data_IF_531070793274
#
_entry.id   IF_531070793274
#
_cell.length_a   1.000
_cell.length_b   1.000
_cell.length_c   1.000
_cell.angle_alpha   90.00
_cell.angle_beta   90.00
_cell.angle_gamma   90.00
#
_symmetry.space_group_name_H-M   'P 1'
#
loop_
_entity.id
_entity.type
_entity.pdbx_description
1 polymer ?
#
# COMPACT_ATOMS: atom_id res chain seq x y z
N UNK A 1 52.49 -18.78 31.40
CA UNK A 1 50.93 -19.00 31.48
C UNK A 1 49.99 -18.28 31.78
N UNK A 2 49.95 -17.60 30.22
CA UNK A 2 49.03 -16.52 29.40
C UNK A 2 47.66 -17.17 29.78
N UNK A 3 46.91 -16.79 30.46
CA UNK A 3 45.50 -16.63 30.23
C UNK A 3 44.50 -16.32 29.82
N UNK A 4 44.06 -16.86 28.34
CA UNK A 4 43.77 -16.66 27.20
C UNK A 4 42.08 -16.23 27.75
N UNK A 5 41.88 -14.72 28.07
CA UNK A 5 40.13 -14.58 28.65
C UNK A 5 39.28 -14.73 27.50
N UNK A 6 38.57 -15.91 27.25
CA UNK A 6 37.56 -16.09 26.23
C UNK A 6 36.53 -15.05 26.24
N UNK A 7 36.37 -14.50 25.11
CA UNK A 7 35.12 -13.29 24.99
C UNK A 7 34.08 -13.89 24.94
N UNK A 8 33.16 -13.40 26.22
CA UNK A 8 31.73 -14.17 25.81
C UNK A 8 31.12 -13.08 24.76
N UNK A 9 29.95 -13.72 23.73
CA UNK A 9 29.31 -13.22 22.66
C UNK A 9 28.40 -12.42 23.57
N UNK A 10 28.49 -10.87 23.31
CA UNK A 10 27.50 -9.97 23.43
C UNK A 10 26.27 -9.99 23.04
N UNK A 11 25.36 -10.54 23.76
CA UNK A 11 23.78 -11.12 22.94
C UNK A 11 22.75 -9.56 22.93
N UNK A 12 23.15 -8.49 21.67
CA UNK A 12 22.86 -7.78 21.05
C UNK A 12 21.48 -7.65 21.84
N UNK A 13 20.78 -6.48 22.30
CA UNK A 13 20.10 -6.26 22.97
C UNK A 13 18.64 -5.63 21.54
N UNK A 14 17.58 -7.00 22.34
CA UNK A 14 16.90 -6.93 20.94
C UNK A 14 16.08 -4.98 20.99
N UNK A 15 15.70 -4.87 19.66
CA UNK A 15 15.66 -3.38 19.51
C UNK A 15 14.26 -3.38 19.88
N UNK A 16 14.07 -1.89 20.49
CA UNK A 16 12.38 -1.82 21.27
C UNK A 16 11.66 -1.70 20.26
N UNK A 17 10.45 -1.91 20.79
CA UNK A 17 9.40 -2.45 19.53
C UNK A 17 8.27 -1.00 18.87
N UNK A 18 8.45 -0.65 18.24
CA UNK A 18 8.18 0.56 17.26
C UNK A 18 6.94 0.23 16.76
N UNK A 19 5.89 1.24 17.28
CA UNK A 19 4.50 0.67 16.49
C UNK A 19 4.45 1.32 14.70
N UNK A 20 5.20 2.30 14.97
CA UNK A 20 5.02 3.03 13.25
C UNK A 20 6.23 2.18 12.49
N UNK A 21 7.35 1.78 13.27
CA UNK A 21 8.05 0.50 12.26
C UNK A 21 7.37 -0.56 11.66
N UNK A 22 5.65 -0.94 12.26
CA UNK A 22 5.58 -2.16 11.98
C UNK A 22 4.52 -1.89 10.92
N UNK A 23 3.88 -0.52 10.88
CA UNK A 23 2.81 0.61 10.32
C UNK A 23 3.18 0.57 9.00
N UNK A 24 4.64 0.94 8.83
CA UNK A 24 5.76 1.29 7.82
C UNK A 24 5.82 0.01 7.33
N UNK A 25 6.10 -1.26 7.66
CA UNK A 25 6.28 -2.43 7.19
C UNK A 25 4.86 -2.94 6.78
N UNK A 26 4.03 -2.82 7.14
CA UNK A 26 2.61 -3.28 6.52
C UNK A 26 2.18 -2.36 5.38
N UNK A 27 2.75 -1.20 5.68
CA UNK A 27 2.19 -0.15 3.82
C UNK A 27 3.80 -1.04 2.79
N UNK A 28 4.67 -1.12 3.36
CA UNK A 28 5.53 -2.31 2.60
C UNK A 28 5.17 -3.54 2.03
N UNK A 29 4.37 -4.14 2.32
CA UNK A 29 3.74 -5.40 2.04
C UNK A 29 2.02 -4.60 1.34
N UNK A 30 1.66 -3.98 1.63
CA UNK A 30 0.65 -3.53 0.63
C UNK A 30 0.71 -2.77 -0.52
N UNK A 31 2.45 -2.39 -0.93
CA UNK A 31 2.72 -1.66 -1.41
C UNK A 31 3.21 -2.73 -2.64
N UNK A 32 3.94 -4.10 -1.89
CA UNK A 32 4.39 -4.81 -2.62
C UNK A 32 3.24 -5.54 -3.51
N UNK A 33 1.93 -5.77 -2.44
CA UNK A 33 0.64 -6.62 -3.13
C UNK A 33 0.35 -5.89 -4.19
N UNK A 34 0.39 -4.35 -4.07
CA UNK A 34 0.18 -3.35 -5.33
C UNK A 34 0.79 -3.57 -6.76
N UNK A 35 1.82 -4.05 -6.57
CA UNK A 35 2.69 -3.85 -8.05
C UNK A 35 2.87 -5.62 -8.22
N UNK A 36 2.53 -6.19 -7.59
CA UNK A 36 1.47 -7.63 -7.82
C UNK A 36 0.33 -7.52 -8.47
N UNK A 37 -0.44 -6.29 -8.03
CA UNK A 37 -1.54 -6.24 -8.77
C UNK A 37 -2.51 -6.70 -8.00
N UNK A 38 -2.36 -7.30 -6.53
CA UNK A 38 -3.41 -7.31 -5.50
C UNK A 38 -3.87 -5.98 -5.28
N UNK A 39 -4.63 -5.91 -4.81
CA UNK A 39 -5.43 -4.35 -4.14
C UNK A 39 -5.41 -4.71 -2.73
N UNK A 40 -5.23 -3.86 -1.73
CA UNK A 40 -5.53 -3.85 -0.15
C UNK A 40 -6.50 -2.69 -0.04
N UNK A 41 -7.28 -3.49 0.65
CA UNK A 41 -8.61 -2.89 1.19
C UNK A 41 -8.55 -2.60 2.67
N UNK A 42 -7.43 -2.47 3.58
CA UNK A 42 -7.56 -1.83 4.62
C UNK A 42 -6.98 -0.45 4.73
N UNK A 43 -7.71 0.24 5.01
CA UNK A 43 -7.78 1.60 5.07
C UNK A 43 -7.43 2.23 6.50
N UNK A 44 -7.37 1.29 7.65
CA UNK A 44 -6.75 1.35 9.65
C UNK A 44 -5.95 0.51 9.77
N UNK A 45 -4.93 0.66 9.98
CA UNK A 45 -4.48 0.19 11.33
C UNK A 45 -4.40 0.27 12.36
N UNK A 46 -4.80 -0.26 13.09
CA UNK A 46 -4.92 -0.15 14.98
C UNK A 46 -4.10 -1.30 15.33
N UNK A 47 -3.23 -0.95 15.58
CA UNK A 47 -2.01 -1.67 16.61
C UNK A 47 -2.33 -1.19 18.47
N UNK A 48 -2.64 -2.74 19.03
CA UNK A 48 -2.94 -2.49 20.29
C UNK A 48 -1.68 -2.78 21.43
N UNK A 49 -1.25 -2.03 22.40
CA UNK A 49 -0.02 -2.31 23.11
C UNK A 49 -0.58 -1.78 24.61
N UNK A 50 -0.45 -3.04 25.07
CA UNK A 50 -0.64 -2.57 26.88
C UNK A 50 -1.86 -1.57 26.84
N UNK A 51 -3.24 -1.98 26.41
CA UNK A 51 -4.25 -0.98 26.68
C UNK A 51 -4.28 -0.42 26.41
N UNK A 52 -3.43 -0.02 25.50
CA UNK A 52 -3.20 1.75 24.50
C UNK A 52 -3.42 1.48 23.10
N UNK A 53 -4.69 1.99 22.29
CA UNK A 53 -4.66 1.83 20.74
C UNK A 53 -3.84 2.89 19.85
N UNK A 54 -2.97 2.24 19.20
CA UNK A 54 -2.24 3.72 18.12
C UNK A 54 -2.92 3.30 16.55
N UNK A 55 -3.81 4.52 16.95
CA UNK A 55 -4.96 4.32 14.92
C UNK A 55 -3.90 5.20 13.80
N UNK A 56 -3.38 4.41 12.97
CA UNK A 56 -2.91 5.24 11.66
C UNK A 56 -3.46 4.98 10.45
N UNK A 57 -3.36 5.69 9.60
CA UNK A 57 -4.27 5.90 8.41
C UNK A 57 -3.40 4.84 7.31
N UNK A 58 -3.72 3.61 6.84
CA UNK A 58 -2.69 2.78 5.51
C UNK A 58 -2.05 4.31 4.47
N UNK A 59 -1.65 3.25 3.26
CA UNK A 59 -1.78 4.10 2.21
C UNK A 59 -3.23 4.47 1.33
N UNK A 60 -4.16 3.15 1.12
CA UNK A 60 -5.16 3.84 1.06
C UNK A 60 -6.27 4.24 1.94
N UNK A 61 -6.14 4.31 3.18
CA UNK A 61 -6.29 5.13 3.67
C UNK A 61 -6.33 7.07 3.44
N UNK A 62 -5.02 7.06 3.32
CA UNK A 62 -4.44 8.31 3.11
C UNK A 62 -4.97 8.61 1.49
N UNK A 63 -5.22 8.14 0.76
CA UNK A 63 -5.98 8.00 -0.68
C UNK A 63 -7.57 8.21 -0.27
N UNK A 64 -8.08 7.61 0.47
CA UNK A 64 -9.79 7.75 0.73
C UNK A 64 -9.55 9.24 1.51
N UNK A 65 -9.20 9.80 2.23
CA UNK A 65 -8.72 11.21 3.17
C UNK A 65 -8.59 12.57 1.71
N UNK A 66 -7.82 11.94 1.06
CA UNK A 66 -7.71 12.90 -0.01
C UNK A 66 -9.11 12.98 -0.93
N UNK A 67 -9.50 11.93 -1.12
CA UNK A 67 -10.97 11.90 -1.86
C UNK A 67 -12.05 12.33 -1.56
N UNK A 68 -12.06 12.10 0.26
CA UNK A 68 -12.92 13.02 0.55
C UNK A 68 -12.70 14.77 0.79
N UNK A 69 -11.56 14.98 0.43
CA UNK A 69 -11.19 16.31 0.61
C UNK A 69 -11.62 16.36 -1.18
N UNK A 70 -11.92 15.97 -1.91
CA UNK A 70 -12.26 16.54 -3.15
C UNK A 70 -13.96 16.47 -3.12
N UNK A 71 -14.54 16.11 -2.30
CA UNK A 71 -16.01 16.54 -2.13
C UNK A 71 -16.54 17.50 -1.33
N UNK A 72 -15.38 18.47 -0.60
CA UNK A 72 -15.58 19.53 -0.24
C UNK A 72 -14.66 20.58 -1.13
N UNK A 73 -14.48 20.13 -2.10
CA UNK A 73 -13.87 21.30 -3.13
C UNK A 73 -12.27 21.32 -3.00
N UNK A 74 -11.81 20.82 -1.99
CA UNK A 74 -10.69 20.59 -2.04
C UNK A 74 -9.41 19.61 -2.56
N UNK A 75 -8.22 19.79 -3.34
CA UNK A 75 -7.51 19.29 -3.63
C UNK A 75 -5.93 19.12 -3.65
N UNK A 76 -5.50 17.74 -3.31
CA UNK A 76 -3.94 17.73 -2.80
C UNK A 76 -2.86 16.92 -4.07
N UNK A 77 -1.91 18.10 -4.52
CA UNK A 77 -1.14 17.81 -5.71
C UNK A 77 0.04 18.10 -5.43
N UNK A 78 0.80 16.41 -6.23
CA UNK A 78 2.05 16.43 -5.68
C UNK A 78 3.05 17.24 -6.62
N UNK A 79 3.89 18.32 -6.68
CA UNK A 79 4.34 19.24 -7.01
C UNK A 79 5.92 18.88 -7.43
N UNK A 80 6.58 18.27 -6.46
CA UNK A 80 7.83 17.63 -6.86
C UNK A 80 8.58 16.26 -5.91
N UNK A 81 9.34 15.65 -6.30
CA UNK A 81 9.67 14.64 -5.90
C UNK A 81 11.16 14.56 -6.34
N UNK A 82 12.34 14.69 -5.46
CA UNK A 82 13.78 14.61 -5.47
C UNK A 82 13.84 13.78 -4.23
N UNK A 83 15.01 12.84 -4.72
CA UNK A 83 15.97 11.78 -3.21
C UNK A 83 17.49 12.51 -3.69
N UNK A 84 17.94 11.99 -2.42
CA UNK A 84 19.84 11.85 -2.32
C UNK A 84 20.29 10.96 -1.83
N UNK A 85 21.24 9.76 -2.18
CA UNK A 85 21.75 8.84 -1.94
C UNK A 85 22.53 9.16 -0.73
N UNK A 86 22.78 8.51 0.72
CA UNK A 86 23.51 8.92 1.51
C UNK A 86 24.17 7.68 2.11
N UNK A 87 25.11 7.45 2.63
CA UNK A 87 25.91 6.46 3.37
C UNK A 87 26.49 6.22 2.33
N UNK A 88 27.71 5.02 2.76
CA UNK A 88 28.56 4.22 1.81
C UNK A 88 28.19 2.80 1.81
N UNK A 89 29.03 1.96 0.81
CA UNK A 89 28.95 0.79 1.12
C UNK A 89 27.09 -0.02 1.06
N UNK A 90 26.86 -0.67 1.80
CA UNK A 90 25.73 -1.61 1.84
C UNK A 90 25.20 -0.83 3.31
N UNK A 91 25.73 0.24 3.74
CA UNK A 91 24.63 1.34 4.50
C UNK A 91 24.34 2.22 4.02
N UNK A 92 23.68 2.15 2.32
CA UNK A 92 23.46 3.47 1.42
C UNK A 92 21.89 3.49 1.70
N UNK A 93 21.65 4.70 1.89
CA UNK A 93 20.19 4.93 1.89
C UNK A 93 19.63 5.39 0.67
N UNK A 94 18.36 6.19 0.58
CA UNK A 94 18.13 7.01 -0.39
C UNK A 94 16.80 8.12 0.11
N UNK A 95 17.17 9.26 0.87
CA UNK A 95 16.88 10.38 1.25
C UNK A 95 15.75 10.74 0.44
N UNK A 96 13.68 10.15 0.02
CA UNK A 96 13.10 10.92 -0.64
C UNK A 96 12.65 12.18 0.36
N UNK A 97 12.64 13.53 -0.92
CA UNK A 97 12.08 14.42 -0.11
C UNK A 97 10.27 14.80 -1.42
N UNK A 98 9.28 14.85 -0.77
CA UNK A 98 8.28 15.00 -1.67
C UNK A 98 7.37 16.63 -0.90
N UNK A 99 7.22 16.99 -2.14
CA UNK A 99 6.51 18.55 -1.74
C UNK A 99 5.46 18.24 -2.09
N UNK A 100 4.23 18.51 -1.70
CA UNK A 100 2.99 18.60 -2.14
C UNK A 100 2.52 19.85 -1.23
N UNK A 101 1.42 20.28 -2.08
CA UNK A 101 0.45 21.47 -1.75
C UNK A 101 -1.12 21.21 -1.60
N UNK A 102 -1.89 21.66 -1.13
CA UNK A 102 -3.58 21.56 -0.93
C UNK A 102 -4.27 23.10 -1.78
N UNK A 103 -5.27 22.65 -2.31
CA UNK A 103 -5.92 23.80 -3.20
C UNK A 103 -7.38 23.96 -2.98
N UNK A 104 -7.90 24.78 -2.88
CA UNK A 104 -8.94 25.00 -3.05
C UNK A 104 -9.57 25.52 -4.15
N UNK A 105 -10.56 24.63 -4.58
CA UNK A 105 -11.33 24.44 -6.22
C UNK A 105 -12.57 25.15 -6.58
N UNK A 106 -12.27 26.26 -6.79
CA UNK A 106 -14.25 26.83 -7.57
C UNK A 106 -14.76 26.00 -8.61
N UNK A 107 -15.99 26.30 -8.47
CA UNK A 107 -16.94 25.64 -9.56
C UNK A 107 -16.59 25.92 -10.55
N UNK A 108 -15.61 26.85 -11.13
CA UNK A 108 -15.15 27.38 -12.29
C UNK A 108 -13.74 26.92 -12.84
N UNK A 109 -13.32 25.79 -11.98
CA UNK A 109 -12.05 25.32 -11.89
C UNK A 109 -10.94 26.04 -11.85
N UNK A 110 -10.97 26.95 -11.01
CA UNK A 110 -9.86 28.30 -10.27
C UNK A 110 -9.28 27.83 -9.54
N UNK A 111 -7.81 27.92 -9.05
CA UNK A 111 -7.85 26.94 -7.55
C UNK A 111 -6.69 27.74 -7.21
N UNK A 112 -7.26 28.47 -6.04
CA UNK A 112 -6.34 28.99 -4.57
C UNK A 112 -5.77 27.84 -3.90
N UNK A 113 -4.43 27.81 -3.94
CA UNK A 113 -3.88 27.22 -2.70
C UNK A 113 -3.78 27.89 -1.86
N UNK A 114 -3.21 26.92 -0.57
CA UNK A 114 -4.25 26.91 0.46
C UNK A 114 -2.95 27.10 1.64
N UNK A 115 -1.92 25.41 1.65
CA UNK A 115 -1.18 25.37 2.04
C UNK A 115 0.16 24.62 1.54
N UNK A 116 1.10 24.11 1.96
CA UNK A 116 2.03 23.33 1.28
C UNK A 116 3.40 22.73 2.02
N UNK A 117 3.43 21.54 2.53
CA UNK A 117 4.49 20.74 2.95
C UNK A 117 5.06 19.76 2.29
N UNK A 118 6.52 19.49 2.72
CA UNK A 118 7.25 18.32 2.66
C UNK A 118 6.81 17.35 3.11
N UNK A 119 6.61 16.43 2.44
CA UNK A 119 7.19 14.64 3.83
C UNK A 119 8.36 13.86 2.46
N UNK A 120 9.30 13.43 4.06
CA UNK A 120 10.43 12.64 4.20
C UNK A 120 10.58 11.46 4.50
N UNK A 121 11.43 10.60 3.72
CA UNK A 121 11.53 9.19 3.90
C UNK A 121 12.97 8.34 3.53
N UNK A 122 13.50 8.01 4.72
CA UNK A 122 14.54 7.14 4.35
C UNK A 122 14.23 5.78 3.84
N UNK A 123 14.87 5.41 2.94
CA UNK A 123 14.76 3.78 2.40
C UNK A 123 16.07 3.43 1.96
N UNK A 124 16.10 2.63 3.11
CA UNK A 124 17.19 1.59 2.27
C UNK A 124 17.68 1.06 1.17
N UNK A 125 18.80 0.93 0.45
CA UNK A 125 18.43 0.55 -0.76
C UNK A 125 19.15 -0.89 -1.09
N UNK A 126 19.66 -1.58 0.18
CA UNK A 126 19.96 -2.88 0.31
C UNK A 126 19.14 -3.71 1.70
N UNK A 127 19.00 -4.73 1.75
CA UNK A 127 18.10 -5.69 2.47
C UNK A 127 18.78 -6.59 3.07
N UNK A 128 18.48 -6.88 4.04
CA UNK A 128 18.99 -8.43 4.42
C UNK A 128 18.30 -9.53 4.19
N UNK A 129 18.31 -9.80 3.31
CA UNK A 129 17.69 -11.28 3.06
C UNK A 129 17.29 -12.16 3.68
N UNK A 130 16.12 -12.67 3.75
CA UNK A 130 16.39 -13.80 4.77
C UNK A 130 17.22 -14.68 4.79
N UNK A 131 17.20 -15.02 6.21
CA UNK A 131 18.42 -16.62 6.15
C UNK A 131 18.44 -17.55 5.33
N UNK A 132 19.44 -18.59 4.72
CA UNK A 132 18.93 -19.65 4.20
C UNK A 132 18.98 -20.89 5.07
N UNK A 133 17.62 -21.68 5.47
CA UNK A 133 17.85 -22.45 5.93
C UNK A 133 17.09 -23.38 5.37
N UNK A 134 17.05 -25.33 5.98
CA UNK A 134 16.68 -25.59 5.15
C UNK A 134 14.73 -25.50 5.42
N UNK A 135 13.98 -24.44 6.12
CA UNK A 135 12.81 -24.47 5.85
C UNK A 135 12.64 -23.32 5.32
N UNK A 136 13.59 -22.61 4.32
CA UNK A 136 13.13 -21.76 3.51
C UNK A 136 12.97 -22.03 2.41
N UNK A 137 11.95 -21.43 1.49
CA UNK A 137 11.41 -21.68 0.15
C UNK A 137 12.51 -21.68 -0.90
N UNK A 138 12.03 -22.64 -1.60
CA UNK A 138 13.10 -22.72 -3.10
C UNK A 138 12.47 -22.03 -3.94
N UNK A 139 13.33 -20.67 -4.71
CA UNK A 139 13.37 -19.87 -5.54
C UNK A 139 12.57 -20.69 -7.25
N UNK A 140 11.69 -21.47 -6.83
CA UNK A 140 11.52 -21.95 -8.11
C UNK A 140 9.54 -21.97 -8.75
N UNK A 141 9.52 -22.20 -9.79
CA UNK A 141 8.35 -22.28 -10.51
C UNK A 141 7.70 -23.42 -10.56
N UNK A 142 8.49 -24.40 -10.85
CA UNK A 142 8.47 -25.66 -11.17
C UNK A 142 8.02 -26.26 -8.86
N UNK A 143 8.61 -25.87 -7.95
CA UNK A 143 8.53 -26.47 -6.42
C UNK A 143 8.36 -25.08 -5.81
N UNK A 144 6.76 -24.02 -6.53
CA UNK A 144 6.16 -23.28 -5.71
C UNK A 144 6.09 -23.55 -4.34
N UNK A 145 6.37 -22.80 -3.46
CA UNK A 145 6.07 -23.11 -2.03
C UNK A 145 6.61 -24.22 -1.17
N UNK A 146 7.75 -25.32 -2.10
CA UNK A 146 8.12 -26.06 -1.64
C UNK A 146 9.34 -25.50 -0.64
N UNK A 147 9.62 -26.05 0.38
CA UNK A 147 11.14 -25.60 1.21
C UNK A 147 12.35 -26.55 0.82
N UNK A 148 13.16 -26.31 0.86
CA UNK A 148 14.44 -27.26 0.57
C UNK A 148 14.44 -28.90 1.41
N UNK A 149 13.82 -27.98 2.81
CA UNK A 149 13.83 -29.89 3.14
C UNK A 149 12.74 -30.73 2.12
N UNK A 150 11.81 -29.79 1.87
CA UNK A 150 10.76 -31.02 1.50
C UNK A 150 11.29 -31.54 -0.04
N UNK A 151 12.28 -30.68 -0.65
CA UNK A 151 12.96 -31.52 -1.62
C UNK A 151 14.29 -32.33 -1.43
N UNK A 152 14.40 -32.27 -0.06
CA UNK A 152 15.72 -33.69 0.11
C UNK A 152 15.15 -34.87 0.43
N UNK A 153 14.06 -34.35 0.86
CA UNK A 153 12.65 -35.32 0.52
C UNK A 153 12.77 -36.38 -0.45
N UNK A 154 12.74 -36.10 -1.53
CA UNK A 154 12.71 -36.88 -2.84
C UNK A 154 13.88 -36.64 -3.63
N UNK A 155 13.41 -37.92 -4.55
CA UNK A 155 14.92 -38.19 -5.90
C UNK A 155 14.71 -37.06 -6.55
N UNK A 156 13.77 -36.96 -7.29
CA UNK A 156 13.01 -35.74 -8.14
C UNK A 156 13.86 -34.39 -7.53
N UNK A 157 13.22 -34.14 -6.13
CA UNK A 157 13.69 -32.40 -5.47
C UNK A 157 15.65 -33.04 -5.27
N UNK A 158 15.96 -33.47 -5.10
CA UNK A 158 17.49 -34.15 -5.03
C UNK A 158 18.14 -33.94 -6.54
N UNK A 159 17.90 -34.05 -7.52
CA UNK A 159 18.30 -33.88 -8.83
C UNK A 159 18.07 -32.30 -9.44
N UNK A 160 17.26 -31.68 -8.43
CA UNK A 160 16.57 -30.04 -8.74
C UNK A 160 17.69 -29.53 -8.38
N UNK A 161 18.11 -29.71 -7.16
CA UNK A 161 19.01 -29.33 -6.21
C UNK A 161 20.25 -29.48 -6.61
N UNK A 162 20.59 -30.36 -7.27
CA UNK A 162 21.76 -30.53 -7.72
C UNK A 162 21.94 -30.12 -9.08
N UNK A 163 20.77 -29.39 -9.92
CA UNK A 163 21.12 -28.79 -10.92
C UNK A 163 21.32 -27.55 -10.03
N UNK A 164 20.89 -26.95 -9.20
CA UNK A 164 20.84 -25.23 -8.61
C UNK A 164 21.98 -25.19 -8.24
N UNK A 165 22.56 -26.11 -7.32
CA UNK A 165 24.28 -25.80 -7.13
C UNK A 165 25.18 -26.16 -8.06
N UNK A 166 24.95 -26.22 -9.56
CA UNK A 166 25.66 -26.31 -10.82
C UNK A 166 25.40 -24.68 -10.89
N UNK A 167 23.84 -24.32 -11.78
CA UNK A 167 23.61 -23.85 -12.66
C UNK A 167 22.79 -22.17 -12.30
N UNK A 168 22.41 -22.22 -11.12
CA UNK A 168 22.38 -20.91 -10.18
C UNK A 168 23.09 -19.70 -10.26
N UNK A 169 22.47 -18.74 -10.72
CA UNK A 169 23.74 -17.49 -10.83
C UNK A 169 23.93 -16.76 -9.85
N UNK A 170 23.30 -16.82 -8.16
CA UNK A 170 23.47 -16.54 -6.95
C UNK A 170 24.61 -17.56 -6.49
N UNK A 171 25.95 -17.34 -6.02
CA UNK A 171 26.98 -18.08 -5.75
C UNK A 171 26.93 -18.57 -4.02
N UNK A 172 26.31 -17.43 -3.32
CA UNK A 172 25.47 -18.21 -2.16
C UNK A 172 24.71 -19.44 -1.89
N UNK A 173 23.61 -19.31 -2.97
CA UNK A 173 22.88 -20.68 -3.14
C UNK A 173 23.18 -21.79 -3.42
N UNK A 174 24.40 -21.61 -4.66
CA UNK A 174 25.16 -22.37 -5.13
C UNK A 174 25.42 -23.31 -4.13
N UNK A 175 26.11 -22.37 -3.28
CA UNK A 175 27.31 -23.04 -1.97
C UNK A 175 26.55 -23.96 -1.39
N UNK A 176 25.46 -23.15 -0.54
CA UNK A 176 24.11 -23.30 0.48
C UNK A 176 23.67 -24.54 -0.24
N UNK A 177 23.23 -24.64 -1.67
CA UNK A 177 22.29 -26.16 -1.74
C UNK A 177 23.81 -27.49 -1.94
N UNK A 178 24.80 -27.12 -2.57
CA UNK A 178 26.06 -28.01 -1.99
C UNK A 178 26.48 -28.59 -0.79
N UNK A 179 26.13 -27.47 0.36
CA UNK A 179 26.36 -28.22 1.64
C UNK A 179 25.18 -28.71 2.01
N UNK A 180 23.82 -28.54 2.01
CA UNK A 180 22.83 -29.61 2.03
C UNK A 180 22.91 -30.51 1.43
N UNK A 181 23.40 -30.86 0.05
CA UNK A 181 23.31 -31.72 -0.58
C UNK A 181 24.42 -32.93 -0.20
N UNK A 182 25.42 -32.43 0.90
CA UNK A 182 26.30 -32.97 1.57
C UNK A 182 26.21 -33.62 2.90
N UNK A 183 25.18 -33.38 2.90
CA UNK A 183 24.61 -33.40 4.29
C UNK A 183 24.43 -32.83 5.82
N UNK A 184 25.40 -31.08 5.00
CA UNK A 184 25.53 -30.58 6.06
C UNK A 184 23.90 -29.88 6.36
N UNK A 185 23.60 -29.10 7.96
CA UNK A 185 22.47 -28.52 8.36
C UNK A 185 23.19 -27.28 8.46
N UNK A 186 23.63 -26.85 6.86
CA UNK A 186 24.09 -25.48 6.86
C UNK A 186 23.34 -24.30 7.48
N UNK A 187 23.30 -23.28 7.87
CA UNK A 187 22.52 -21.99 7.61
C UNK A 187 23.42 -21.50 7.40
N UNK A 188 23.00 -20.53 5.51
CA UNK A 188 23.87 -19.50 5.05
C UNK A 188 23.06 -18.47 5.58
N UNK A 189 23.98 -17.22 5.81
CA UNK A 189 23.59 -15.83 5.34
C UNK A 189 23.65 -15.34 4.10
N UNK A 190 22.62 -14.86 3.08
CA UNK A 190 23.32 -14.34 1.27
C UNK A 190 23.67 -12.87 2.03
N UNK A 191 24.27 -12.07 1.16
CA UNK A 191 24.91 -10.98 0.98
C UNK A 191 24.22 -10.36 1.42
N UNK A 192 24.18 -8.51 1.40
CA UNK A 192 22.63 -7.64 1.39
C UNK A 192 22.49 -7.31 0.20
N UNK A 193 21.04 -7.30 -0.68
CA UNK A 193 21.01 -7.37 -1.76
C UNK A 193 20.43 -6.56 -1.96
N UNK A 194 20.18 -5.70 -3.08
CA UNK A 194 19.70 -3.86 -3.27
C UNK A 194 18.01 -4.65 -3.93
N UNK A 195 17.28 -4.10 -3.24
CA UNK A 195 15.96 -3.76 -3.47
C UNK A 195 15.71 -3.42 -4.54
N UNK A 196 15.10 -3.86 -5.51
CA UNK A 196 14.94 -3.58 -7.06
C UNK A 196 13.75 -2.19 -7.04
N UNK A 197 12.86 -2.50 -5.82
CA UNK A 197 11.97 -1.72 -5.70
C UNK A 197 12.31 -0.32 -4.51
N UNK A 198 13.57 -0.19 -3.93
CA UNK A 198 13.76 0.98 -3.06
C UNK A 198 13.32 2.42 -3.50
N UNK A 199 13.12 2.61 -5.00
CA UNK A 199 12.83 3.69 -5.37
C UNK A 199 11.27 4.31 -5.45
N UNK A 200 10.42 3.25 -6.05
CA UNK A 200 8.86 3.16 -5.88
C UNK A 200 8.49 3.56 -4.13
N UNK A 201 9.28 2.19 -3.68
CA UNK A 201 8.67 2.06 -2.62
C UNK A 201 8.93 4.08 -1.24
N UNK A 202 9.80 4.23 -1.25
CA UNK A 202 10.18 5.15 -0.80
C UNK A 202 9.71 6.64 -1.38
N UNK A 203 9.60 7.05 -3.01
CA UNK A 203 8.74 7.86 -3.40
C UNK A 203 7.52 7.58 -3.02
N UNK A 204 6.49 6.58 -3.03
CA UNK A 204 5.42 6.87 -2.41
C UNK A 204 5.36 6.95 -1.06
N UNK A 205 6.20 6.58 0.05
CA UNK A 205 6.33 7.00 1.29
C UNK A 205 6.75 7.99 1.54
N UNK A 206 7.19 8.97 0.65
CA UNK A 206 7.32 10.32 1.39
C UNK A 206 6.25 11.13 0.74
N UNK A 207 5.67 10.91 -0.67
CA UNK A 207 4.77 11.69 -1.32
C UNK A 207 3.37 11.28 0.05
N UNK A 208 2.83 10.27 0.45
CA UNK A 208 2.02 10.06 1.10
C UNK A 208 2.01 10.55 2.81
N UNK A 209 3.59 11.01 2.75
CA UNK A 209 3.81 11.68 4.37
C UNK A 209 3.47 13.00 3.95
N UNK A 210 3.97 13.52 2.93
CA UNK A 210 3.67 14.89 2.46
C UNK A 210 1.49 15.53 2.41
N UNK A 211 1.52 14.22 1.90
CA UNK A 211 0.21 14.36 1.53
C UNK A 211 -1.21 13.87 2.81
N UNK A 212 -0.40 13.16 4.06
CA UNK A 212 -0.89 12.96 5.05
C UNK A 212 -0.70 14.29 6.23
N UNK A 213 0.12 15.06 6.14
CA UNK A 213 0.43 16.25 6.64
C UNK A 213 -0.56 17.61 6.04
N UNK A 214 -0.75 17.32 4.72
CA UNK A 214 -2.12 18.51 4.19
C UNK A 214 -3.44 17.65 4.72
N UNK A 215 -3.99 16.90 5.51
CA UNK A 215 -4.86 16.29 5.25
C UNK A 215 -5.66 17.05 6.88
N UNK A 216 -6.55 17.61 6.80
CA UNK A 216 -7.13 18.11 7.97
C UNK A 216 -7.91 16.84 9.27
N UNK A 217 -7.53 17.49 10.98
CA UNK A 217 -7.86 16.26 11.57
C UNK A 217 -9.33 15.99 11.63
N UNK A 218 -10.39 16.79 11.37
CA UNK A 218 -11.45 16.23 10.82
C UNK A 218 -11.68 15.42 9.63
N UNK A 219 -11.73 15.40 9.04
CA UNK A 219 -11.44 14.20 7.85
C UNK A 219 -10.78 13.06 8.40
N UNK A 220 -9.62 13.23 8.62
CA UNK A 220 -8.81 11.64 9.35
C UNK A 220 -9.63 11.06 10.36
N UNK A 221 -10.10 11.74 10.85
CA UNK A 221 -11.24 11.32 12.33
C UNK A 221 -12.76 10.88 11.68
N UNK A 222 -13.19 11.67 10.58
CA UNK A 222 -14.15 10.91 9.79
C UNK A 222 -13.85 9.50 9.11
N UNK A 223 -13.00 9.40 7.95
CA UNK A 223 -12.23 8.45 7.24
C UNK A 223 -12.25 7.11 8.30
N UNK A 224 -11.06 7.44 9.41
CA UNK A 224 -11.04 6.08 10.40
C UNK A 224 -12.42 5.41 11.40
N UNK A 225 -13.18 6.45 11.51
CA UNK A 225 -14.55 6.25 12.03
C UNK A 225 -15.37 5.07 11.03
N UNK A 226 -15.31 5.55 9.85
CA UNK A 226 -16.06 5.14 8.84
C UNK A 226 -15.76 3.87 8.04
N UNK A 227 -14.32 3.64 8.29
CA UNK A 227 -13.82 2.66 7.88
C UNK A 227 -13.64 1.23 8.92
N UNK A 228 -13.71 1.67 10.29
CA UNK A 228 -14.27 0.58 11.70
C UNK A 228 -15.38 0.45 11.80
N UNK A 229 -16.55 1.68 11.39
CA UNK A 229 -17.98 0.76 10.88
C UNK A 229 -18.21 -0.19 10.12
N UNK A 230 -17.34 -0.29 8.72
CA UNK A 230 -17.12 -0.64 7.74
C UNK A 230 -16.39 -2.39 7.55
N UNK A 231 -15.83 -1.98 8.77
CA UNK A 231 -14.98 -3.97 8.99
C UNK A 231 -13.38 -3.31 8.09
N UNK A 232 -13.10 -2.21 7.70
CA UNK A 232 -11.79 -1.81 6.89
C UNK A 232 -10.62 -1.68 7.95
N UNK A 233 -11.09 -1.42 8.89
CA UNK A 233 -9.83 -1.69 10.27
C UNK A 233 -9.21 -2.77 10.32
N UNK A 234 -8.04 -2.89 10.37
CA UNK A 234 -6.86 -3.59 10.70
C UNK A 234 -6.23 -4.03 11.72
N UNK A 235 -7.21 -4.60 12.82
CA UNK A 235 -6.27 -4.71 14.17
C UNK A 235 -5.03 -6.00 14.23
N UNK A 236 -3.88 -5.17 14.36
CA UNK A 236 -2.43 -5.64 14.85
C UNK A 236 -2.65 -5.65 16.32
N UNK A 237 -2.21 -7.15 17.23
CA UNK A 237 -1.80 -7.29 18.45
C UNK A 237 0.00 -7.18 18.32
N UNK A 238 0.17 -6.26 18.87
CA UNK A 238 1.74 -6.42 19.34
C UNK A 238 2.42 -7.38 19.96
N UNK A 239 2.96 -8.35 20.00
CA UNK A 239 3.72 -9.59 20.25
C UNK A 239 3.99 -8.83 21.74
N UNK A 240 3.23 -9.75 22.56
CA UNK A 240 3.25 -9.17 23.96
C UNK A 240 4.48 -9.62 25.05
N UNK A 241 5.74 -9.44 24.33
CA UNK A 241 7.13 -9.86 24.59
C UNK A 241 8.16 -8.96 24.75
N UNK A 242 7.72 -7.72 23.79
CA UNK A 242 8.56 -6.77 23.14
C UNK A 242 9.12 -5.54 24.38
N UNK A 243 8.09 -5.36 25.77
CA UNK A 243 8.41 -4.09 26.82
C UNK A 243 7.96 -4.85 28.26
N UNK A 244 8.86 -5.47 28.38
CA UNK A 244 9.11 -5.87 29.96
C UNK A 244 10.38 -4.81 30.37
N UNK A 245 10.87 -3.75 29.92
CA UNK A 245 11.71 -2.91 30.22
C UNK A 245 11.26 -1.05 30.32
N UNK A 246 10.25 -0.27 29.84
CA UNK A 246 9.80 0.57 29.89
C UNK A 246 8.91 1.18 31.06
N UNK A 247 9.84 1.36 32.22
CA UNK A 247 9.19 1.81 33.70
C UNK A 247 8.08 3.18 33.02
N UNK A 248 6.64 3.22 33.09
CA UNK A 248 5.87 4.16 33.12
C UNK A 248 6.38 5.33 33.93
N UNK A 249 6.77 6.20 32.90
CA UNK A 249 6.98 7.49 33.21
C UNK A 249 5.24 8.51 33.88
N UNK A 250 5.00 8.82 35.06
CA UNK A 250 3.79 8.90 35.09
C UNK A 250 3.47 10.44 35.10
N UNK A 251 2.32 10.89 34.22
CA UNK A 251 2.18 11.97 33.55
C UNK A 251 1.42 13.16 34.67
N UNK A 252 1.89 14.03 35.13
CA UNK A 252 1.51 15.17 36.00
C UNK A 252 -0.04 15.78 35.56
N UNK A 253 -0.71 15.66 36.34
CA UNK A 253 -2.10 15.98 36.30
C UNK A 253 -2.21 17.48 35.61
N UNK A 254 -3.20 17.43 34.62
CA UNK A 254 -3.99 18.43 34.23
C UNK A 254 -5.05 18.67 33.99
N UNK A 255 -5.33 19.42 35.23
CA UNK A 255 -7.07 19.73 35.19
C UNK A 255 -7.91 20.39 34.36
N UNK A 256 -8.97 19.49 33.62
CA UNK A 256 -10.37 19.36 32.94
C UNK A 256 -11.23 20.13 33.71
N UNK A 257 -11.64 21.33 32.70
CA UNK A 257 -12.74 21.82 33.31
C UNK A 257 -13.89 21.72 32.48
N UNK A 258 -14.84 21.60 33.26
CA UNK A 258 -16.19 20.89 33.17
C UNK A 258 -16.75 21.10 31.75
N UNK A 259 -18.08 20.02 30.97
CA UNK A 259 -18.97 20.07 29.97
C UNK A 259 -20.14 20.56 30.34
N UNK A 260 -20.88 21.07 29.98
CA UNK A 260 -22.26 21.15 30.09
C UNK A 260 -23.21 20.33 29.22
N UNK A 261 -24.02 19.44 29.79
CA UNK A 261 -24.84 18.94 29.18
C UNK A 261 -26.29 19.46 28.67
N UNK A 262 -27.00 19.52 27.58
CA UNK A 262 -28.19 19.19 27.08
C UNK A 262 -29.09 18.57 25.84
N UNK A 263 -30.04 17.85 26.25
CA UNK A 263 -30.21 17.00 25.45
C UNK A 263 -31.46 16.91 24.25
N UNK A 264 -31.45 16.25 23.15
CA UNK A 264 -31.81 15.24 22.39
C UNK A 264 -32.86 15.96 21.45
N UNK A 265 -32.75 15.91 20.53
CA UNK A 265 -34.65 15.95 19.32
C UNK A 265 -33.90 14.69 17.92
N UNK A 266 -34.70 13.35 17.98
CA UNK A 266 -34.95 12.66 17.27
C UNK A 266 -35.75 13.02 16.04
N UNK A 267 -35.29 12.32 15.24
CA UNK A 267 -36.27 12.82 13.65
C UNK A 267 -36.24 11.29 12.89
N UNK A 268 -37.64 11.02 12.55
CA UNK A 268 -37.60 9.58 12.17
C UNK A 268 -36.97 9.22 10.48
N UNK A 269 -36.30 8.10 10.09
CA UNK A 269 -36.14 8.17 8.52
C UNK A 269 -37.60 7.79 8.04
N UNK A 270 -37.47 8.32 6.65
CA UNK A 270 -38.41 8.07 5.45
C UNK A 270 -38.49 7.03 4.72
N UNK A 271 -39.25 6.01 4.36
CA UNK A 271 -38.94 4.90 3.66
C UNK A 271 -38.16 5.43 1.83
N UNK A 272 -37.64 4.00 1.38
CA UNK A 272 -37.31 4.66 0.07
C UNK A 272 -37.39 3.45 -0.97
N UNK A 273 -38.26 3.67 -1.91
CA UNK A 273 -38.92 2.73 -3.00
C UNK A 273 -38.14 2.18 -3.55
N UNK A 274 -37.45 0.47 -3.71
CA UNK A 274 -37.17 -0.10 -4.87
C UNK A 274 -37.35 0.30 -6.43
N UNK A 275 -35.99 0.41 -7.00
CA UNK A 275 -36.96 0.18 -8.59
C UNK A 275 -36.59 -1.03 -9.12
N UNK A 276 -36.75 -1.82 -10.51
CA UNK A 276 -36.41 -2.68 -10.80
C UNK A 276 -35.25 -2.61 -11.63
N UNK A 277 -34.64 -3.96 -11.56
CA UNK A 277 -33.19 -4.50 -12.24
C UNK A 277 -33.57 -5.00 -13.51
N UNK A 278 -32.84 -4.20 -14.88
CA UNK A 278 -32.63 -5.10 -16.28
C UNK A 278 -31.76 -6.40 -16.31
N UNK A 279 -32.48 -6.74 -17.38
CA UNK A 279 -31.58 -8.58 -17.64
C UNK A 279 -30.42 -8.48 -17.64
N UNK A 280 -29.72 -9.64 -17.63
CA UNK A 280 -28.42 -10.15 -17.72
C UNK A 280 -28.01 -10.05 -18.90
N UNK A 281 -27.91 -9.47 -20.07
CA UNK A 281 -26.97 -10.58 -20.91
C UNK A 281 -25.99 -10.71 -21.37
N UNK A 282 -25.66 -12.26 -21.36
CA UNK A 282 -24.50 -13.66 -21.68
C UNK A 282 -23.96 -13.20 -22.58
N UNK A 283 -22.63 -12.47 -22.63
CA UNK A 283 -21.41 -12.60 -23.44
C UNK A 283 -20.39 -13.56 -23.12
N UNK A 284 -20.36 -14.38 -23.93
CA UNK A 284 -18.88 -15.60 -24.47
C UNK A 284 -18.15 -15.16 -24.75
N UNK A 285 -17.03 -14.52 -23.99
CA UNK A 285 -15.31 -14.27 -24.16
C UNK A 285 -14.26 -14.43 -22.99
N UNK A 286 -13.24 -15.21 -23.26
CA UNK A 286 -12.03 -15.54 -22.44
C UNK A 286 -11.91 -14.79 -21.27
N UNK A 287 -12.67 -13.69 -20.75
CA UNK A 287 -12.52 -13.39 -19.44
C UNK A 287 -14.16 -12.82 -19.16
N UNK A 288 -14.36 -13.48 -18.14
CA UNK A 288 -15.34 -12.34 -17.31
C UNK A 288 -14.69 -11.13 -16.55
N UNK A 289 -15.75 -10.02 -16.87
CA UNK A 289 -15.33 -8.99 -16.42
C UNK A 289 -15.07 -9.02 -14.72
N UNK A 290 -14.05 -8.07 -14.86
CA UNK A 290 -13.96 -7.28 -13.25
C UNK A 290 -15.13 -6.85 -12.78
N UNK A 291 -15.75 -6.72 -11.39
CA UNK A 291 -16.24 -5.67 -10.82
C UNK A 291 -16.65 -4.66 -11.05
N UNK A 292 -15.12 -3.57 -11.24
CA UNK A 292 -15.08 -2.16 -11.58
C UNK A 292 -15.24 -1.95 -12.69
N UNK A 293 -14.84 -3.06 -13.96
CA UNK A 293 -15.50 -2.65 -14.93
C UNK A 293 -16.85 -3.02 -15.68
N UNK A 294 -17.76 -3.58 -14.99
CA UNK A 294 -19.50 -3.92 -14.71
C UNK A 294 -19.93 -2.65 -14.49
N UNK A 295 -19.51 -1.94 -13.19
CA UNK A 295 -19.58 -0.85 -12.52
C UNK A 295 -19.18 0.31 -13.65
N UNK A 296 -18.23 0.60 -14.37
CA UNK A 296 -18.04 1.52 -15.28
C UNK A 296 -18.67 1.15 -16.94
N UNK A 297 -18.99 0.09 -17.29
CA UNK A 297 -20.02 -0.09 -17.79
C UNK A 297 -21.45 -0.09 -17.72
N UNK A 298 -21.97 -0.04 -17.00
CA UNK A 298 -23.11 0.65 -16.04
C UNK A 298 -22.96 2.56 -16.24
N UNK A 299 -21.63 2.73 -15.51
CA UNK A 299 -21.81 4.40 -15.88
C UNK A 299 -21.65 4.77 -17.06
N UNK A 300 -21.22 4.16 -17.95
CA UNK A 300 -21.27 4.67 -19.43
C UNK A 300 -21.98 4.40 -20.05
N UNK A 301 -22.78 3.68 -19.73
CA UNK A 301 -24.02 3.73 -20.52
C UNK A 301 -25.20 4.06 -19.86
N UNK A 302 -25.19 4.63 -18.56
CA UNK A 302 -25.97 5.68 -17.88
C UNK A 302 -25.55 7.27 -18.24
N UNK A 303 -23.94 7.76 -18.79
CA UNK A 303 -23.64 9.15 -18.94
C UNK A 303 -24.34 9.45 -20.00
N UNK A 304 -25.53 10.67 -19.33
CA UNK A 304 -25.88 11.50 -20.56
C UNK A 304 -24.45 12.41 -21.42
N UNK A 305 -23.37 12.09 -21.47
CA UNK A 305 -22.50 12.64 -22.24
C UNK A 305 -21.88 12.29 -23.20
N UNK A 306 -22.34 11.08 -23.73
CA UNK A 306 -21.97 10.39 -24.84
C UNK A 306 -23.06 10.00 -25.63
N UNK A 307 -23.57 10.04 -26.70
CA UNK A 307 -24.44 9.87 -27.52
C UNK A 307 -24.22 8.24 -27.92
N UNK A 308 -25.45 7.59 -28.20
CA UNK A 308 -25.86 6.04 -28.46
C UNK A 308 -25.01 6.00 -29.11
N UNK A 309 -24.37 6.04 -30.10
CA UNK A 309 -23.32 6.09 -31.56
C UNK A 309 -22.32 5.79 -30.55
N UNK A 310 -21.58 6.86 -29.99
CA UNK A 310 -20.22 6.76 -29.27
C UNK A 310 -20.20 5.73 -28.23
N UNK A 311 -21.57 5.76 -27.36
CA UNK A 311 -21.33 4.21 -26.56
C UNK A 311 -21.15 3.00 -27.36
N UNK A 312 -22.04 2.49 -28.11
CA UNK A 312 -21.39 1.58 -29.13
C UNK A 312 -20.58 1.29 -29.74
N UNK A 313 -19.52 2.27 -30.36
CA UNK A 313 -18.38 2.41 -30.66
C UNK A 313 -17.32 1.96 -29.28
N UNK A 314 -17.15 1.94 -28.10
CA UNK A 314 -16.64 2.72 -26.92
C UNK A 314 -17.01 0.89 -26.52
N UNK A 315 -18.34 0.55 -26.38
CA UNK A 315 -18.64 -1.28 -26.26
C UNK A 315 -18.18 -2.06 -27.20
N UNK A 316 -18.00 -1.75 -28.81
CA UNK A 316 -17.68 -2.67 -29.70
C UNK A 316 -15.90 -2.48 -29.60
N UNK A 317 -15.71 -1.56 -29.19
CA UNK A 317 -14.09 -1.71 -29.60
C UNK A 317 -13.47 -2.15 -28.01
N UNK A 318 -13.79 -1.84 -27.33
CA UNK A 318 -13.75 -2.44 -25.51
C UNK A 318 -13.80 -4.30 -25.91
N UNK A 319 -15.18 -4.90 -26.60
CA UNK A 319 -15.08 -6.26 -26.92
C UNK A 319 -14.30 -6.55 -27.84
N UNK A 320 -13.87 -6.03 -28.65
CA UNK A 320 -12.35 -6.78 -29.61
C UNK A 320 -11.46 -6.48 -29.35
N UNK A 321 -10.97 -5.44 -28.71
CA UNK A 321 -9.75 -4.94 -28.62
C UNK A 321 -8.84 -4.70 -27.23
N UNK A 322 -9.65 -4.82 -26.13
CA UNK A 322 -9.74 -4.38 -24.81
C UNK A 322 -7.97 -5.63 -24.22
N UNK A 323 -6.95 -5.37 -23.74
CA UNK A 323 -6.20 -6.03 -23.42
C UNK A 323 -6.12 -5.44 -21.79
N UNK A 324 -5.58 -5.77 -20.54
CA UNK A 324 -5.41 -5.56 -19.19
C UNK A 324 -4.85 -3.98 -19.42
N UNK A 325 -4.26 -3.68 -19.97
CA UNK A 325 -3.20 -2.09 -20.04
C UNK A 325 -4.16 -1.28 -20.83
N UNK A 326 -4.71 -1.50 -22.46
CA UNK A 326 -5.99 -0.93 -23.06
C UNK A 326 -6.03 0.09 -22.37
N UNK A 327 -6.94 -1.10 -21.00
CA UNK A 327 -8.47 -0.34 -20.95
C UNK A 327 -8.44 1.13 -20.10
N UNK A 328 -6.81 1.03 -19.32
CA UNK A 328 -7.01 1.93 -18.54
C UNK A 328 -6.41 3.42 -19.28
N UNK A 329 -5.71 3.30 -20.25
CA UNK A 329 -5.51 4.56 -21.08
C UNK A 329 -7.06 4.93 -21.75
N UNK A 330 -7.38 4.06 -22.33
CA UNK A 330 -9.10 4.77 -22.89
C UNK A 330 -9.57 5.26 -21.69
N UNK A 331 -9.77 4.93 -20.15
CA UNK A 331 -10.80 5.47 -19.44
C UNK A 331 -9.99 6.72 -19.39
N UNK A 332 -8.80 7.00 -19.37
CA UNK A 332 -8.18 8.60 -19.32
C UNK A 332 -8.55 9.57 -20.42
N UNK A 333 -8.41 8.38 -21.58
CA UNK A 333 -8.68 9.11 -23.05
C UNK A 333 -9.89 10.12 -22.78
N UNK A 334 -11.32 9.13 -22.21
CA UNK A 334 -12.25 8.86 -22.23
C UNK A 334 -12.75 10.25 -20.96
N UNK A 335 -11.89 9.97 -20.27
CA UNK A 335 -12.04 11.17 -19.19
C UNK A 335 -11.65 12.54 -19.67
N UNK A 336 -10.75 12.65 -20.24
CA UNK A 336 -10.31 14.02 -21.39
C UNK A 336 -10.98 14.26 -21.98
N UNK A 337 -12.03 13.63 -22.68
CA UNK A 337 -12.93 13.92 -24.11
C UNK A 337 -13.80 14.44 -22.96
N UNK A 338 -14.88 13.99 -21.89
CA UNK A 338 -15.45 14.59 -20.98
C UNK A 338 -15.30 16.05 -20.29
N UNK A 339 -14.29 15.75 -19.94
CA UNK A 339 -13.88 17.71 -19.60
C UNK A 339 -13.29 18.48 -20.84
N UNK A 340 -12.67 18.07 -21.76
CA UNK A 340 -12.98 19.10 -23.06
C UNK A 340 -14.21 19.26 -23.88
N UNK A 341 -15.13 18.78 -23.60
CA UNK A 341 -16.78 18.79 -23.98
C UNK A 341 -17.63 19.50 -22.58
N UNK A 342 -16.84 19.79 -21.57
CA UNK A 342 -17.92 20.61 -20.55
C UNK A 342 -16.88 21.70 -20.90
N UNK A 343 -15.08 21.84 -20.61
CA UNK A 343 -14.84 22.85 -21.04
C UNK A 343 -15.55 23.76 -22.74
N UNK A 344 -16.05 23.32 -23.12
CA UNK A 344 -17.04 23.93 -24.95
C UNK A 344 -18.52 24.71 -24.36
N UNK A 345 -19.04 24.16 -23.81
CA UNK A 345 -20.45 24.17 -23.11
C UNK A 345 -20.35 25.09 -22.20
N UNK A 346 -19.35 25.44 -21.70
CA UNK A 346 -19.28 26.75 -20.31
C UNK A 346 -19.25 27.87 -21.55
N UNK A 347 -18.45 27.70 -22.09
CA UNK A 347 -18.22 29.10 -23.01
C UNK A 347 -18.97 29.38 -24.00
N UNK A 348 -19.93 28.54 -24.15
CA UNK A 348 -21.37 28.66 -25.21
C UNK A 348 -22.66 29.04 -24.37
N UNK A 349 -22.26 29.19 -22.91
CA UNK A 349 -23.42 29.33 -22.03
C UNK A 349 -23.33 30.80 -21.88
N UNK A 350 -21.91 31.63 -21.92
CA UNK A 350 -21.69 32.94 -21.65
C UNK A 350 -21.33 33.94 -22.68
N UNK A 351 -22.25 33.61 -24.08
CA UNK A 351 -22.31 34.21 -24.96
C UNK A 351 -24.00 34.33 -25.65
#
# INVERSE_FOLDING_TARGET
METTTADQPTVAAAAPWDPFQLMDRMDEEALRRELEGVATDDLVYVVKEGGQEIVGLSKTGVDECCMALVSQGQVIREEDLTYEIIGEGDDREALFKARAARFAVAPTGTEVRLDQVIGVKRQPLFYEPAQLDLDARVPSRKYKGRTYRDLLGTADGRDYLAWMAENFNEPEIREFVTRILSGDEAVAQRGRQLNPHWYEAGAMKAARNARFRLIPGNVRAQVIASARQQGQARVVEAQSGALRGVRKATPAAVTTPAAVTTPAAAVAPTAVTTAATPEAVTRIGPYAPTEKQVAFFQRLAESPVFTDGERKRALDWLATKATRHTIKDQIDWLKRQVETRNQGRSDSSAA
#
